data_IF_982420361731
#
_entry.id   IF_982420361731
#
_cell.length_a   1.000
_cell.length_b   1.000
_cell.length_c   1.000
_cell.angle_alpha   90.00
_cell.angle_beta   90.00
_cell.angle_gamma   90.00
#
_symmetry.space_group_name_H-M   'P 1'
#
loop_
_entity.id
_entity.type
_entity.pdbx_description
1 polymer ?
#
# COMPACT_ATOMS: atom_id res chain seq x y z
N UNK A 1 5.52 19.08 1.25
CA UNK A 1 3.94 20.08 0.11
C UNK A 1 3.59 20.27 1.26
N UNK A 2 2.33 22.41 1.71
CA UNK A 2 1.58 21.97 2.53
C UNK A 2 0.34 21.64 2.03
N UNK A 3 -0.85 20.99 2.77
CA UNK A 3 -1.95 20.18 2.14
C UNK A 3 -3.02 22.11 2.08
N UNK A 4 -3.63 21.96 1.42
CA UNK A 4 -4.18 22.99 1.25
C UNK A 4 -5.51 23.21 2.29
N UNK A 5 -5.75 24.14 2.91
CA UNK A 5 -7.06 24.14 4.26
C UNK A 5 -8.12 23.48 3.52
N UNK A 6 -9.00 22.69 4.21
CA UNK A 6 -10.44 21.79 3.89
C UNK A 6 -11.56 23.02 4.05
N UNK A 7 -12.10 23.24 3.14
CA UNK A 7 -13.35 24.02 3.62
C UNK A 7 -14.21 23.73 3.86
N UNK A 8 -15.00 22.67 3.05
CA UNK A 8 -16.16 22.04 3.26
C UNK A 8 -16.39 20.99 4.19
N UNK A 9 -15.78 20.00 3.19
CA UNK A 9 -15.89 18.36 3.85
C UNK A 9 -14.63 17.34 4.69
N UNK A 10 -14.31 17.60 5.88
CA UNK A 10 -13.36 17.02 6.43
C UNK A 10 -13.01 15.19 5.95
N UNK A 11 -13.95 14.43 5.84
CA UNK A 11 -14.45 13.19 5.61
C UNK A 11 -13.56 12.88 4.00
N UNK A 12 -14.56 13.55 3.49
CA UNK A 12 -14.11 13.27 2.14
C UNK A 12 -12.80 13.77 1.56
N UNK A 13 -11.96 14.81 2.18
CA UNK A 13 -10.62 15.35 2.04
C UNK A 13 -9.53 14.03 2.39
N UNK A 14 -10.25 13.64 3.79
CA UNK A 14 -9.56 12.79 4.48
C UNK A 14 -9.38 11.21 3.29
N UNK A 15 -10.35 10.65 2.92
CA UNK A 15 -10.83 9.55 1.99
C UNK A 15 -9.78 10.14 0.53
N UNK A 16 -9.21 11.25 0.28
CA UNK A 16 -8.60 11.59 -0.92
C UNK A 16 -7.25 11.44 -0.93
N UNK A 17 -6.95 11.25 0.65
CA UNK A 17 -5.20 11.57 0.69
C UNK A 17 -4.76 9.99 0.42
N UNK A 18 -3.15 9.49 0.63
CA UNK A 18 -2.40 8.42 0.22
C UNK A 18 -2.71 7.40 1.29
N UNK A 19 -3.15 8.02 2.33
CA UNK A 19 -3.94 7.29 3.72
C UNK A 19 -4.82 6.40 3.25
N UNK A 20 -6.10 6.68 2.78
CA UNK A 20 -6.93 5.65 2.17
C UNK A 20 -6.75 4.98 0.60
N UNK A 21 -5.76 4.92 0.22
CA UNK A 21 -5.86 4.17 -1.41
C UNK A 21 -6.02 2.84 -1.03
N UNK A 22 -6.86 2.65 -2.24
CA UNK A 22 -6.99 1.34 -2.60
C UNK A 22 -5.37 0.34 -2.40
N UNK A 23 -5.45 -0.98 -1.67
CA UNK A 23 -4.18 -1.72 -1.00
C UNK A 23 -4.48 -2.56 -1.95
N UNK A 24 -3.34 -3.26 -2.58
CA UNK A 24 -3.50 -4.39 -3.25
C UNK A 24 -2.33 -5.41 -2.55
N UNK A 25 -2.89 -6.62 -2.44
CA UNK A 25 -2.04 -8.08 -1.53
C UNK A 25 -1.29 -8.60 -2.91
N UNK A 26 -0.01 -8.82 -2.86
CA UNK A 26 0.73 -10.11 -3.74
C UNK A 26 -0.22 -11.75 -3.39
N UNK A 27 -0.77 -12.49 -4.74
CA UNK A 27 -1.25 -13.65 -4.73
C UNK A 27 -0.02 -14.08 -4.27
N UNK A 28 -0.53 -15.59 -3.91
CA UNK A 28 0.36 -16.49 -3.15
C UNK A 28 0.31 -17.72 -4.25
N UNK A 29 -0.90 -17.72 -5.31
CA UNK A 29 0.08 -18.40 -6.53
C UNK A 29 -0.93 -17.62 -8.09
N UNK A 30 -0.45 -17.98 -8.83
CA UNK A 30 -0.67 -17.24 -10.63
C UNK A 30 0.20 -15.69 -10.85
N UNK A 31 -0.87 -15.46 -11.20
CA UNK A 31 0.05 -13.97 -12.06
C UNK A 31 0.70 -13.05 -10.77
N UNK A 32 1.87 -12.67 -10.93
CA UNK A 32 3.09 -11.60 -10.15
C UNK A 32 2.94 -12.14 -9.04
N UNK A 33 2.82 -13.77 -8.82
CA UNK A 33 3.03 -14.26 -7.37
C UNK A 33 4.42 -14.55 -7.36
N UNK A 34 5.01 -14.41 -8.40
CA UNK A 34 6.69 -14.96 -8.19
C UNK A 34 7.42 -14.19 -7.60
N UNK A 35 8.31 -14.62 -6.67
CA UNK A 35 8.86 -13.99 -6.03
C UNK A 35 10.99 -14.55 -6.06
N UNK A 36 11.67 -14.02 -6.22
CA UNK A 36 13.10 -14.23 -6.72
C UNK A 36 13.55 -14.76 -5.61
N UNK A 37 13.10 -14.38 -4.20
CA UNK A 37 13.69 -14.28 -2.99
C UNK A 37 12.58 -14.79 -2.07
N UNK A 38 12.33 -16.47 -1.10
CA UNK A 38 11.17 -16.69 -0.73
C UNK A 38 11.60 -16.07 0.50
N UNK A 39 10.18 -16.64 1.36
CA UNK A 39 10.41 -15.98 2.67
C UNK A 39 11.49 -16.34 3.67
N UNK A 40 12.05 -17.71 3.35
CA UNK A 40 12.40 -18.30 3.70
C UNK A 40 14.04 -18.17 3.59
N UNK A 41 14.90 -17.02 3.32
CA UNK A 41 16.21 -16.85 3.38
C UNK A 41 16.81 -17.57 4.88
N UNK A 42 17.02 -18.74 4.62
CA UNK A 42 18.80 -19.23 5.94
C UNK A 42 19.21 -18.26 5.41
N UNK A 43 19.38 -17.01 6.56
CA UNK A 43 20.37 -16.14 6.63
C UNK A 43 21.73 -17.64 7.15
N UNK A 44 23.24 -17.62 6.30
CA UNK A 44 24.01 -17.79 6.48
C UNK A 44 24.82 -17.36 7.89
N UNK A 45 24.31 -18.49 8.76
CA UNK A 45 25.39 -18.34 10.33
C UNK A 45 26.56 -18.15 9.93
#
# INVERSE_FOLDING_TARGET
MKKPRIRDNALKAALRTPMFRMQQQKPKKGKGSYSRKGRRHRQAA
#
